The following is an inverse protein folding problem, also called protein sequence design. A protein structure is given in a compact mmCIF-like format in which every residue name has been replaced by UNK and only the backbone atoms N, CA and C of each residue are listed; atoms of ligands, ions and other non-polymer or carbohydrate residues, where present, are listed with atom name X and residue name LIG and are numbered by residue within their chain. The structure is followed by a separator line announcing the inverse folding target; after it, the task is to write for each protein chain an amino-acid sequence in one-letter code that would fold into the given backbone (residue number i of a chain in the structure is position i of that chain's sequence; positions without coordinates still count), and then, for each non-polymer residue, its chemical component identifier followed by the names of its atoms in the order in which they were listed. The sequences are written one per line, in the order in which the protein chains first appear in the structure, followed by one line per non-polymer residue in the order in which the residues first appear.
data_IF_764592706213
#
_entry.id   IF_764592706213
#
_cell.length_a   1.000
_cell.length_b   1.000
_cell.length_c   1.000
_cell.angle_alpha   90.00
_cell.angle_beta   90.00
_cell.angle_gamma   90.00
#
_symmetry.space_group_name_H-M   'P 1'
#
loop_
_entity.id
_entity.type
_entity.pdbx_description
1 polymer ?
#
# COMPACT_ATOMS: atom_id res chain seq x y z
N UNK A 1 13.16 5.35 6.08
CA UNK A 1 14.56 5.63 6.92
C UNK A 1 15.71 4.70 6.60
N UNK A 2 16.53 4.55 6.66
CA UNK A 2 17.89 3.70 6.04
C UNK A 2 18.53 2.93 7.05
N UNK A 3 18.97 2.02 6.79
CA UNK A 3 20.03 1.42 7.92
C UNK A 3 21.48 1.56 6.85
N UNK A 4 22.47 2.10 7.30
CA UNK A 4 24.22 1.74 6.65
C UNK A 4 24.90 0.82 7.37
N UNK A 5 25.08 -0.22 6.36
CA UNK A 5 26.07 -0.95 7.21
C UNK A 5 27.26 -1.04 6.18
N UNK A 6 28.26 -0.78 7.02
CA UNK A 6 29.40 -0.56 5.81
C UNK A 6 30.33 -1.74 6.07
N UNK A 7 30.71 -2.30 5.44
CA UNK A 7 31.72 -3.97 4.95
C UNK A 7 33.38 -3.61 5.70
N UNK A 8 33.48 -4.30 7.05
CA UNK A 8 34.43 -4.28 7.46
C UNK A 8 34.23 -2.87 8.80
N UNK A 9 33.29 -2.56 9.04
CA UNK A 9 33.05 -2.07 10.47
C UNK A 9 31.99 -2.40 11.15
N UNK A 10 32.24 -2.64 12.39
CA UNK A 10 30.85 -3.42 13.18
C UNK A 10 29.86 -2.23 13.25
N UNK A 11 29.60 -1.18 13.31
CA UNK A 11 28.71 -0.24 13.21
C UNK A 11 27.90 0.12 12.10
N UNK A 12 26.67 -0.50 12.23
CA UNK A 12 25.47 0.16 11.49
C UNK A 12 24.92 1.23 12.36
N UNK A 13 24.55 2.62 11.07
CA UNK A 13 23.50 3.85 11.36
C UNK A 13 22.16 3.45 11.00
N UNK A 14 21.66 3.60 11.74
CA UNK A 14 19.70 3.18 10.96
C UNK A 14 19.67 4.84 11.42
N UNK A 15 19.40 5.76 10.03
CA UNK A 15 18.19 6.78 9.76
C UNK A 15 16.57 6.33 9.81
N UNK A 16 16.25 7.45 10.57
CA UNK A 16 14.37 7.32 11.03
C UNK A 16 14.32 8.30 9.69
N UNK A 17 13.53 8.34 8.56
CA UNK A 17 12.79 8.95 8.25
C UNK A 17 11.68 9.45 8.26
N UNK A 18 11.18 10.63 7.27
CA UNK A 18 10.00 11.39 7.78
C UNK A 18 8.75 10.73 7.82
N UNK A 19 8.68 10.23 6.15
CA UNK A 19 7.48 9.30 6.17
C UNK A 19 7.11 7.89 6.72
N UNK A 20 6.17 8.01 7.03
CA UNK A 20 5.43 6.73 7.67
C UNK A 20 3.91 5.69 6.78
N UNK A 21 4.62 4.74 6.38
CA UNK A 21 3.05 4.23 5.72
C UNK A 21 2.84 2.38 6.43
N UNK A 22 1.82 2.85 6.68
CA UNK A 22 1.13 1.54 7.64
C UNK A 22 1.07 0.58 6.39
N UNK A 23 1.00 -0.88 6.91
CA UNK A 23 0.13 -2.12 6.49
C UNK A 23 -1.11 -1.97 5.69
N UNK A 24 -1.52 -2.44 4.64
CA UNK A 24 -2.39 -2.31 4.06
C UNK A 24 -3.44 -3.04 4.83
N UNK A 25 -4.65 -2.87 4.99
CA UNK A 25 -5.49 -3.91 5.30
C UNK A 25 -6.77 -3.78 4.77
N UNK A 26 -7.78 -5.19 3.82
CA UNK A 26 -8.45 -5.50 3.43
C UNK A 26 -9.69 -4.78 4.38
N UNK A 27 -10.99 -3.97 3.50
CA UNK A 27 -11.74 -3.00 4.14
C UNK A 27 -12.92 -4.39 5.06
N UNK A 28 -13.03 -5.18 4.00
CA UNK A 28 -13.74 -6.53 4.24
C UNK A 28 -12.82 -7.79 4.15
N UNK A 29 -13.17 -9.10 4.97
CA UNK A 29 -12.80 -10.16 4.29
C UNK A 29 -12.82 -10.51 2.90
N UNK A 30 -11.50 -11.44 2.82
CA UNK A 30 -11.08 -11.49 1.69
C UNK A 30 -11.29 -12.55 1.20
N UNK A 31 -11.79 -13.19 -0.30
CA UNK A 31 -11.81 -14.44 -0.51
C UNK A 31 -10.56 -15.24 -1.36
N UNK A 32 -10.04 -16.38 -1.05
CA UNK A 32 -8.72 -16.71 -1.67
C UNK A 32 -8.88 -18.11 -1.93
N UNK A 33 -9.02 -17.86 -3.88
CA UNK A 33 -8.68 -19.13 -4.30
C UNK A 33 -7.16 -20.06 -3.91
N UNK A 34 -7.22 -20.95 -4.08
CA UNK A 34 -6.22 -22.06 -4.12
C UNK A 34 -6.41 -22.78 -5.32
N UNK A 35 -5.29 -22.80 -6.03
CA UNK A 35 -4.98 -23.84 -7.31
C UNK A 35 -3.94 -24.92 -7.07
N UNK A 36 -3.59 -25.71 -7.74
CA UNK A 36 -2.18 -26.66 -8.19
C UNK A 36 -1.57 -26.10 -9.32
N UNK A 37 -0.54 -25.91 -8.73
CA UNK A 37 0.37 -25.66 -10.03
C UNK A 37 1.85 -26.90 -10.30
N UNK A 38 1.93 -27.48 -11.58
CA UNK A 38 2.98 -28.06 -12.19
C UNK A 38 3.68 -27.23 -12.73
N UNK A 39 5.09 -27.70 -12.10
CA UNK A 39 6.60 -27.47 -13.01
C UNK A 39 6.03 -28.18 -14.66
N UNK A 40 6.53 -27.34 -15.28
CA UNK A 40 6.51 -27.69 -16.66
C UNK A 40 7.61 -28.31 -17.24
N UNK A 41 8.94 -27.96 -17.02
CA UNK A 41 10.15 -28.22 -17.37
C UNK A 41 10.92 -28.18 -16.42
N UNK A 42 11.60 -29.14 -16.00
CA UNK A 42 13.19 -29.21 -15.26
C UNK A 42 14.34 -28.36 -15.56
N UNK A 43 14.86 -27.87 -14.41
CA UNK A 43 16.43 -27.20 -14.73
C UNK A 43 17.16 -27.94 -14.79
N UNK A 44 17.02 -29.76 -14.19
CA UNK A 44 18.35 -30.28 -14.58
C UNK A 44 17.40 -31.55 -15.77
N UNK A 45 18.21 -32.13 -16.45
CA UNK A 45 17.73 -33.07 -16.64
C UNK A 45 18.47 -34.39 -16.30
N UNK A 46 17.38 -35.10 -14.96
CA UNK A 46 17.65 -36.32 -14.86
C UNK A 46 17.22 -37.64 -15.15
N UNK A 47 17.95 -38.38 -15.48
CA UNK A 47 17.28 -39.40 -16.31
C UNK A 47 16.33 -40.23 -15.24
N UNK A 48 15.26 -40.43 -15.31
CA UNK A 48 14.22 -41.06 -14.99
C UNK A 48 13.33 -40.46 -13.66
N UNK A 49 13.41 -39.15 -13.67
CA UNK A 49 12.47 -38.36 -12.71
C UNK A 49 11.63 -37.57 -13.75
N UNK A 50 10.38 -37.97 -13.27
CA UNK A 50 9.05 -37.13 -13.80
C UNK A 50 9.34 -35.76 -13.34
N UNK A 51 8.43 -34.67 -14.57
CA UNK A 51 8.72 -33.26 -13.84
C UNK A 51 7.77 -33.04 -12.79
N UNK A 52 7.26 -34.00 -11.76
CA UNK A 52 5.88 -33.84 -11.26
C UNK A 52 6.26 -32.88 -9.81
N UNK A 53 7.09 -31.92 -9.66
CA UNK A 53 6.79 -31.25 -8.63
C UNK A 53 5.67 -30.21 -8.97
N UNK A 54 4.84 -30.53 -7.92
CA UNK A 54 3.62 -30.15 -7.75
C UNK A 54 3.83 -28.73 -6.78
N UNK A 55 3.00 -27.98 -6.87
CA UNK A 55 2.65 -26.96 -5.77
C UNK A 55 1.46 -26.03 -5.73
N UNK A 56 0.95 -25.36 -4.87
CA UNK A 56 -0.36 -24.70 -4.30
C UNK A 56 0.07 -23.08 -4.83
N UNK A 57 -0.37 -22.46 -5.78
CA UNK A 57 -0.75 -21.08 -5.99
C UNK A 57 -2.35 -20.88 -5.24
N UNK A 58 -1.96 -19.47 -4.19
CA UNK A 58 -3.35 -19.06 -3.45
C UNK A 58 -3.33 -17.70 -4.31
N UNK A 59 -4.37 -16.73 -4.31
CA UNK A 59 -5.21 -15.44 -5.01
C UNK A 59 -6.33 -15.29 -4.00
N UNK A 60 -5.97 -13.83 -4.02
CA UNK A 60 -7.37 -13.11 -3.58
C UNK A 60 -8.00 -12.91 -4.85
N UNK A 61 -9.10 -13.33 -5.16
CA UNK A 61 -10.02 -12.94 -6.02
C UNK A 61 -10.66 -11.67 -6.23
N UNK A 62 -11.13 -10.60 -5.11
CA UNK A 62 -10.70 -9.53 -4.92
C UNK A 62 -11.04 -8.66 -3.78
N UNK A 63 -10.64 -7.74 -3.70
CA UNK A 63 -10.11 -6.75 -1.97
C UNK A 63 -9.62 -5.52 -2.21
N UNK A 64 -10.70 -4.42 -1.25
CA UNK A 64 -10.86 -3.28 -1.88
C UNK A 64 -9.43 -2.99 -0.42
N UNK A 65 -8.62 -2.49 -0.31
CA UNK A 65 -7.12 -2.10 0.64
C UNK A 65 -7.07 -1.14 1.16
N UNK A 66 -7.44 -0.42 2.77
CA UNK A 66 -6.92 0.56 3.18
C UNK A 66 -5.52 1.02 3.52
N UNK A 67 -4.71 1.80 2.74
CA UNK A 67 -3.27 2.26 3.16
C UNK A 67 -3.54 3.58 3.82
N UNK A 68 -2.44 4.14 5.25
CA UNK A 68 -2.59 4.90 5.99
C UNK A 68 -1.20 5.57 6.40
N UNK A 69 -0.62 7.07 5.92
CA UNK A 69 0.59 7.29 6.31
C UNK A 69 0.65 8.31 6.96
N UNK A 70 1.54 8.99 7.02
CA UNK A 70 2.02 10.09 7.74
C UNK A 70 3.74 10.79 7.32
N UNK A 71 3.82 11.95 7.56
CA UNK A 71 4.79 12.92 6.79
C UNK A 71 5.26 13.58 8.80
N UNK A 72 6.32 13.21 9.12
CA UNK A 72 6.38 13.79 10.76
C UNK A 72 7.51 15.14 10.06
N UNK A 73 6.66 16.45 10.52
CA UNK A 73 7.72 17.48 10.31
C UNK A 73 9.28 17.77 10.71
N UNK A 74 8.82 17.37 12.50
CA UNK A 74 10.25 17.48 13.22
C UNK A 74 11.24 15.83 12.54
N UNK A 75 11.12 15.23 12.20
CA UNK A 75 11.78 14.04 11.56
C UNK A 75 12.27 14.79 9.49
N UNK A 76 11.22 15.39 9.02
CA UNK A 76 11.76 16.30 8.10
C UNK A 76 12.78 17.28 7.75
N UNK A 77 12.41 17.93 9.12
CA UNK A 77 13.39 19.27 9.19
C UNK A 77 14.95 18.45 9.38
N UNK A 78 14.90 17.40 10.47
CA UNK A 78 16.09 17.08 10.35
C UNK A 78 16.72 16.27 9.58
N UNK A 79 15.75 15.67 8.45
CA UNK A 79 16.60 14.58 7.57
C UNK A 79 17.05 15.41 5.74
N UNK A 80 16.13 17.07 6.10
CA UNK A 80 16.13 17.64 4.78
C UNK A 80 14.92 17.25 4.04
N UNK A 81 13.73 16.72 4.12
CA UNK A 81 13.45 16.29 3.34
C UNK A 81 12.24 17.65 3.45
N UNK A 82 11.76 18.24 2.16
CA UNK A 82 11.47 19.21 1.61
C UNK A 82 9.66 18.93 0.76
N UNK A 83 8.59 20.26 0.91
CA UNK A 83 7.39 19.78 0.23
C UNK A 83 8.13 19.51 -0.80
N UNK A 84 9.03 19.52 -1.67
CA UNK A 84 9.24 18.69 -3.34
C UNK A 84 9.01 17.39 -3.43
N UNK A 85 9.75 16.70 -2.23
CA UNK A 85 9.86 15.44 -1.99
C UNK A 85 8.53 14.89 -1.02
N UNK A 86 7.95 15.72 -0.68
CA UNK A 86 6.28 15.71 -0.10
C UNK A 86 5.68 15.46 -1.29
N UNK A 87 5.21 16.10 -2.59
CA UNK A 87 4.74 16.07 -3.72
C UNK A 87 5.19 14.90 -4.55
N UNK A 88 6.40 14.18 -4.73
CA UNK A 88 6.95 13.21 -5.21
C UNK A 88 6.29 11.91 -4.47
N UNK A 89 6.17 12.21 -3.31
CA UNK A 89 5.70 10.76 -2.50
C UNK A 89 4.34 10.69 -2.66
N UNK A 90 3.62 11.85 -2.76
CA UNK A 90 1.98 12.03 -3.36
C UNK A 90 1.82 11.15 -4.96
N UNK A 91 2.91 12.02 -5.70
CA UNK A 91 2.57 11.29 -7.03
C UNK A 91 2.95 9.78 -7.34
N UNK A 92 4.27 9.17 -6.56
CA UNK A 92 4.55 7.84 -5.81
C UNK A 92 3.28 7.26 -5.42
N UNK A 93 2.23 7.61 -4.86
CA UNK A 93 1.26 7.24 -4.55
C UNK A 93 -0.09 6.66 -5.37
N UNK A 94 0.22 7.65 -5.93
CA UNK A 94 -1.44 8.03 -7.04
C UNK A 94 -0.24 6.48 -8.37
N UNK A 95 0.43 6.91 -8.63
CA UNK A 95 1.27 5.58 -9.51
C UNK A 95 1.63 4.25 -9.36
N UNK A 96 1.43 3.97 -8.09
CA UNK A 96 1.92 2.78 -7.19
C UNK A 96 1.92 1.81 -7.90
N UNK A 97 1.22 1.24 -8.81
CA UNK A 97 1.25 -0.03 -9.53
C UNK A 97 1.70 0.07 -11.13
N UNK A 98 1.50 1.28 -11.72
CA UNK A 98 2.42 1.52 -12.79
C UNK A 98 3.59 0.68 -13.23
N UNK A 99 3.18 -0.04 -14.43
CA UNK A 99 4.30 -0.95 -14.16
C UNK A 99 4.86 -1.64 -13.25
N UNK A 100 4.63 -1.94 -12.34
CA UNK A 100 4.43 -2.91 -11.35
C UNK A 100 3.95 -4.24 -11.42
N UNK A 101 4.73 -4.98 -12.40
CA UNK A 101 4.12 -6.62 -12.85
C UNK A 101 4.99 -7.49 -12.44
N UNK A 102 4.47 -8.71 -11.81
CA UNK A 102 4.60 -9.93 -11.42
C UNK A 102 4.42 -11.01 -11.15
N UNK A 103 4.45 -12.24 -11.17
CA UNK A 103 3.66 -13.30 -11.02
C UNK A 103 2.80 -13.35 -9.77
N UNK A 104 2.80 -12.28 -8.45
CA UNK A 104 2.54 -12.60 -7.60
C UNK A 104 1.23 -11.33 -8.41
N UNK A 105 1.81 -10.25 -8.55
CA UNK A 105 0.66 -9.31 -9.51
C UNK A 105 1.17 -8.89 -10.81
N UNK A 106 -0.02 -9.83 -11.31
CA UNK A 106 0.01 -9.62 -12.90
C UNK A 106 -0.47 -8.16 -13.65
N UNK A 107 0.05 -7.74 -14.74
CA UNK A 107 -0.25 -6.46 -14.91
C UNK A 107 -2.06 -6.26 -15.15
N UNK A 108 -2.11 -4.93 -14.49
CA UNK A 108 -3.65 -4.48 -14.57
C UNK A 108 -4.44 -5.87 -13.18
N UNK A 109 -3.68 -6.18 -12.34
CA UNK A 109 -4.61 -6.46 -11.43
C UNK A 109 -4.43 -5.65 -9.89
N UNK A 110 -3.63 -4.82 -10.12
CA UNK A 110 -3.96 -3.71 -8.46
C UNK A 110 -3.91 -2.23 -9.40
N UNK A 111 -4.94 -1.39 -8.82
CA UNK A 111 -4.63 -0.41 -9.17
C UNK A 111 -4.78 0.46 -7.59
N UNK A 112 -4.84 1.99 -7.91
CA UNK A 112 -5.03 3.04 -7.01
C UNK A 112 -6.22 3.97 -6.91
N UNK A 113 -7.14 3.62 -6.35
CA UNK A 113 -8.40 3.76 -7.04
C UNK A 113 -8.21 5.26 -5.90
N UNK A 114 -8.39 5.95 -4.79
CA UNK A 114 -8.23 7.47 -4.58
C UNK A 114 -6.58 7.97 -3.47
N UNK A 115 -6.16 8.51 -3.55
CA UNK A 115 -5.07 9.22 -2.43
C UNK A 115 -6.11 10.04 -1.93
N UNK A 116 -6.25 10.23 -0.81
CA UNK A 116 -7.02 11.54 0.47
C UNK A 116 -5.67 12.01 0.97
N UNK A 117 -5.17 13.56 0.78
CA UNK A 117 -3.99 14.13 1.37
C UNK A 117 -4.53 15.56 1.81
N UNK A 118 -4.12 15.17 3.17
CA UNK A 118 -4.00 16.06 4.50
C UNK A 118 -2.77 17.31 4.37
N UNK A 119 -3.10 18.31 4.22
CA UNK A 119 -1.95 18.84 4.75
C UNK A 119 -2.25 19.82 5.85
N UNK A 120 -1.60 19.81 6.69
CA UNK A 120 -1.93 20.33 8.34
C UNK A 120 -1.10 21.82 8.25
N UNK A 121 -1.60 22.55 8.77
CA UNK A 121 -1.22 24.28 8.86
C UNK A 121 0.06 24.76 10.21
N UNK A 122 -0.07 23.69 10.58
CA UNK A 122 1.30 23.42 12.08
C UNK A 122 1.48 22.33 11.90
N UNK A 123 2.90 22.74 13.28
CA UNK A 123 4.38 21.91 12.66
C UNK A 123 3.60 20.67 13.72
N UNK A 124 2.37 20.55 14.69
CA UNK A 124 2.50 19.86 15.43
C UNK A 124 0.96 18.66 15.17
N UNK A 125 0.12 19.87 13.80
CA UNK A 125 -0.51 18.70 13.35
C UNK A 125 -2.07 19.44 14.00
N UNK A 126 -3.33 20.09 13.19
CA UNK A 126 -4.12 20.97 13.56
C UNK A 126 -5.29 19.44 14.10
N UNK A 127 -5.17 18.16 13.44
CA UNK A 127 -5.54 17.29 13.99
C UNK A 127 -4.42 16.00 14.36
N UNK A 128 -4.99 14.97 15.24
CA UNK A 128 -4.05 13.87 15.33
C UNK A 128 -3.80 12.82 14.39
N UNK A 129 -3.09 12.36 13.91
CA UNK A 129 -3.13 11.24 12.41
C UNK A 129 -4.17 10.41 12.94
N UNK A 130 -4.29 9.44 14.17
CA UNK A 130 -5.73 8.85 14.02
C UNK A 130 -6.72 9.30 14.31
N UNK A 131 -7.20 10.84 14.23
CA UNK A 131 -8.44 11.45 14.33
C UNK A 131 -8.62 11.25 12.71
N UNK A 132 -7.61 11.74 11.72
CA UNK A 132 -7.90 12.09 10.37
C UNK A 132 -7.71 10.60 9.58
N UNK A 133 -6.95 9.62 9.99
CA UNK A 133 -7.13 8.59 9.71
C UNK A 133 -8.97 8.01 9.71
N UNK A 134 -9.05 7.78 10.70
CA UNK A 134 -10.80 7.58 11.35
C UNK A 134 -11.50 8.61 10.45
N UNK A 135 -11.68 9.81 9.84
CA UNK A 135 -12.26 10.26 9.31
C UNK A 135 -12.96 9.74 7.83
N UNK A 136 -12.07 9.22 7.29
CA UNK A 136 -12.49 8.18 5.82
C UNK A 136 -12.86 7.00 6.40
N UNK A 137 -14.12 6.97 6.35
CA UNK A 137 -14.99 5.54 6.36
C UNK A 137 -14.94 4.91 5.11
N UNK A 138 -14.73 3.40 4.75
CA UNK A 138 -15.26 2.61 3.60
C UNK A 138 -15.39 1.56 3.94
N UNK A 139 -16.72 1.80 4.00
CA UNK A 139 -17.86 0.59 4.11
C UNK A 139 -18.27 -0.24 3.21
N UNK A 140 -18.67 -1.84 3.39
CA UNK A 140 -19.39 -2.95 2.28
C UNK A 140 -20.88 -2.19 2.24
N UNK A 141 -21.31 -1.82 1.29
CA UNK A 141 -22.89 -2.02 1.34
C UNK A 141 -23.70 -2.94 1.60
N UNK A 142 -24.85 -2.43 2.26
CA UNK A 142 -25.65 -3.81 3.07
C UNK A 142 -26.09 -5.29 2.06
N UNK A 143 -26.36 -5.10 0.88
CA UNK A 143 -27.04 -6.05 0.06
C UNK A 143 -25.60 -6.48 -0.75
N UNK A 144 -24.84 -6.37 -0.27
CA UNK A 144 -23.36 -6.90 -0.67
C UNK A 144 -22.70 -7.73 0.10
N UNK A 145 -22.83 -9.06 -0.11
CA UNK A 145 -22.44 -10.69 0.77
C UNK A 145 -20.96 -10.50 0.20
N UNK A 146 -20.94 -10.67 -0.98
CA UNK A 146 -19.17 -10.93 -1.75
C UNK A 146 -18.58 -9.58 -2.03
N UNK A 147 -18.04 -8.78 -2.54
CA UNK A 147 -17.67 -7.99 -3.34
C UNK A 147 -16.84 -8.27 -4.21
N UNK A 148 -17.01 -7.50 -5.38
CA UNK A 148 -15.85 -8.13 -6.99
C UNK A 148 -15.57 -6.86 -7.51
N UNK A 149 -16.18 -5.61 -6.96
CA UNK A 149 -15.71 -4.42 -8.03
C UNK A 149 -15.91 -3.54 -6.91
N UNK A 150 -15.17 -2.25 -6.74
CA UNK A 150 -15.18 -0.83 -5.54
C UNK A 150 -16.60 -0.26 -5.82
N UNK A 151 -17.52 -0.05 -6.50
CA UNK A 151 -18.39 0.50 -6.10
C UNK A 151 -19.84 -0.40 -5.48
N UNK A 152 -19.11 -1.63 -4.97
CA UNK A 152 -19.47 -2.46 -3.45
C UNK A 152 -19.42 -2.00 -2.28
N UNK A 153 -18.57 -0.66 -2.25
CA UNK A 153 -18.53 0.03 -0.89
C UNK A 153 -18.74 1.39 -1.77
N UNK A 154 -19.26 1.76 0.43
CA UNK A 154 -19.66 3.22 0.21
C UNK A 154 -18.72 3.82 0.55
N UNK A 155 -18.25 5.37 0.15
CA UNK A 155 -17.04 5.81 0.77
C UNK A 155 -17.19 7.37 1.27
N UNK A 156 -16.88 7.58 2.57
CA UNK A 156 -17.56 8.66 3.30
C UNK A 156 -16.86 9.44 3.95
N UNK A 157 -16.71 10.78 4.31
CA UNK A 157 -15.41 11.79 4.72
C UNK A 157 -16.03 12.70 5.74
N UNK A 158 -15.77 12.54 6.65
CA UNK A 158 -16.35 13.25 7.87
C UNK A 158 -14.79 14.87 7.62
N UNK A 159 -15.88 15.93 7.73
CA UNK A 159 -15.60 17.27 7.50
C UNK A 159 -14.67 17.21 9.00
N UNK A 160 -13.34 18.16 8.76
CA UNK A 160 -12.40 18.10 9.57
C UNK A 160 -12.11 19.64 9.58
N UNK A 161 -12.96 20.75 10.51
CA UNK A 161 -12.96 21.94 10.32
C UNK A 161 -11.65 22.63 10.02
N UNK A 162 -11.33 23.62 9.09
CA UNK A 162 -10.10 24.14 9.19
C UNK A 162 -8.49 23.46 8.37
N UNK A 163 -9.15 21.99 8.58
CA UNK A 163 -8.53 21.32 7.47
C UNK A 163 -8.78 20.09 6.41
N UNK A 164 -8.56 20.62 4.92
CA UNK A 164 -9.17 20.66 3.84
C UNK A 164 -8.29 19.07 3.44
N UNK A 165 -8.71 18.74 2.66
CA UNK A 165 -8.65 17.54 1.75
C UNK A 165 -7.97 17.26 0.23
N UNK A 166 -7.21 16.76 -0.29
CA UNK A 166 -6.89 16.71 -1.54
C UNK A 166 -7.56 15.06 -1.76
N UNK A 167 -8.39 15.18 -2.63
CA UNK A 167 -8.73 13.81 -3.22
C UNK A 167 -8.31 13.66 -4.75
N UNK A 168 -7.31 12.97 -4.95
CA UNK A 168 -6.85 12.70 -6.23
C UNK A 168 -7.02 11.12 -6.60
N UNK A 169 -7.94 11.50 -7.71
CA UNK A 169 -7.80 9.82 -8.71
C UNK A 169 -6.68 8.85 -8.75
N UNK A 170 -6.25 8.05 -8.38
CA UNK A 170 -6.11 6.62 -8.82
C UNK A 170 -5.54 6.78 -10.18
N UNK A 171 -4.41 5.83 -10.47
CA UNK A 171 -4.42 5.96 -12.14
C UNK A 171 -3.84 4.32 -12.36
#
# INVERSE_FOLDING_TARGET
GQVFAFKGNSLSVGVRGPVTVRTAVSVSPVDVSTMQITKSVNSEEKAGKASDTMGSKNRVEFGLYKLCGSINHQLAEKTGFSEEDAEKIKEALVTLFENDSSSARPDGSMEVKKVYWWKHNCEMGQYSSAKVHNSLHVNLLPEVVIPKKYEDYEVTLDNLEGLDVEVIEGR
#
